data_IF_336853239033
#
_entry.id   IF_336853239033
#
_cell.length_a   1.000
_cell.length_b   1.000
_cell.length_c   1.000
_cell.angle_alpha   90.00
_cell.angle_beta   90.00
_cell.angle_gamma   90.00
#
_symmetry.space_group_name_H-M   'P 1'
#
loop_
_entity.id
_entity.type
_entity.pdbx_description
1 polymer ?
#
# COMPACT_ATOMS: atom_id res chain seq x y z
N UNK A 1 -36.36 -1.13 -18.49
CA UNK A 1 -35.03 -0.51 -18.37
C UNK A 1 -34.05 -1.15 -17.22
N UNK A 2 -33.22 -1.56 -17.73
CA UNK A 2 -32.22 -1.43 -16.74
C UNK A 2 -32.03 -0.24 -15.65
N UNK A 3 -32.51 -0.04 -14.05
CA UNK A 3 -31.75 0.61 -13.62
C UNK A 3 -30.53 0.92 -13.04
N UNK A 4 -30.24 1.96 -13.34
CA UNK A 4 -28.05 2.28 -12.42
C UNK A 4 -28.78 3.13 -11.16
N UNK A 5 -28.53 3.04 -10.07
CA UNK A 5 -28.43 3.10 -8.64
C UNK A 5 -27.10 3.86 -8.52
N UNK A 6 -26.31 3.53 -8.73
CA UNK A 6 -24.77 4.33 -8.76
C UNK A 6 -23.92 4.29 -10.30
N UNK A 7 -23.46 5.56 -10.42
CA UNK A 7 -22.62 5.98 -11.96
C UNK A 7 -21.11 6.32 -11.18
N UNK A 8 -19.79 5.88 -11.66
CA UNK A 8 -18.69 5.90 -10.98
C UNK A 8 -18.12 6.62 -12.56
N UNK A 9 -17.55 7.86 -12.13
CA UNK A 9 -16.56 8.54 -13.21
C UNK A 9 -15.11 8.06 -13.03
N UNK A 10 -14.57 7.15 -13.71
CA UNK A 10 -13.21 6.96 -13.98
C UNK A 10 -12.76 5.00 -13.46
N UNK A 11 -12.53 4.68 -14.23
CA UNK A 11 -12.46 3.25 -14.11
C UNK A 11 -10.62 3.04 -14.07
N UNK A 12 -10.27 3.86 -13.13
CA UNK A 12 -9.05 3.49 -12.45
C UNK A 12 -9.17 2.45 -11.70
N UNK A 13 -7.79 2.64 -10.24
CA UNK A 13 -7.89 1.52 -9.44
C UNK A 13 -9.10 2.09 -8.49
N UNK A 14 -8.78 3.17 -8.19
CA UNK A 14 -10.01 3.46 -6.91
C UNK A 14 -11.24 3.42 -7.48
N UNK A 15 -11.68 4.03 -9.12
CA UNK A 15 -13.44 3.62 -9.34
C UNK A 15 -13.62 2.31 -9.41
N UNK A 16 -13.07 1.48 -9.94
CA UNK A 16 -13.28 -0.01 -10.11
C UNK A 16 -13.13 -0.96 -8.56
N UNK A 17 -12.59 -0.61 -8.14
CA UNK A 17 -12.58 -0.89 -6.23
C UNK A 17 -14.00 -0.21 -5.46
N UNK A 18 -14.32 0.66 -5.94
CA UNK A 18 -15.23 1.34 -5.29
C UNK A 18 -16.59 0.63 -6.16
N UNK A 19 -16.79 0.85 -7.37
CA UNK A 19 -17.50 -0.03 -7.72
C UNK A 19 -17.87 -1.77 -8.01
N UNK A 20 -16.85 -2.02 -7.64
CA UNK A 20 -17.13 -3.48 -7.21
C UNK A 20 -17.24 -4.05 -5.37
N UNK A 21 -17.16 -2.67 -4.23
CA UNK A 21 -17.45 -2.98 -3.35
C UNK A 21 -19.05 -2.74 -2.87
N UNK A 22 -19.41 -1.60 -3.52
CA UNK A 22 -20.75 -1.50 -3.82
C UNK A 22 -21.75 -2.39 -5.11
N UNK A 23 -21.06 -2.87 -5.86
CA UNK A 23 -21.85 -3.76 -6.89
C UNK A 23 -22.25 -5.42 -5.11
N UNK A 24 -20.95 -5.76 -4.73
CA UNK A 24 -21.34 -6.66 -3.49
C UNK A 24 -21.86 -6.40 -2.77
N UNK A 25 -22.30 -5.30 -2.24
CA UNK A 25 -23.55 -4.49 -1.37
C UNK A 25 -25.00 -4.86 -2.11
N UNK A 26 -25.35 -5.15 -3.22
CA UNK A 26 -26.01 -5.24 -4.25
C UNK A 26 -26.58 -4.17 -4.95
N UNK A 27 -25.51 -3.06 -5.00
CA UNK A 27 -26.35 -1.96 -5.63
C UNK A 27 -25.89 -2.55 -7.33
N UNK A 28 -26.69 -1.44 -8.29
CA UNK A 28 -26.29 -1.58 -9.73
C UNK A 28 -25.78 -0.49 -9.91
N UNK A 29 -24.10 -0.94 -10.49
CA UNK A 29 -23.19 0.34 -10.61
C UNK A 29 -22.88 0.34 -12.09
N UNK A 30 -22.84 1.28 -12.69
CA UNK A 30 -22.27 1.67 -13.94
C UNK A 30 -20.85 2.33 -13.76
N UNK A 31 -19.94 1.97 -14.26
CA UNK A 31 -18.38 2.50 -14.80
C UNK A 31 -18.61 3.23 -16.15
N UNK A 32 -18.50 4.56 -16.03
CA UNK A 32 -17.77 5.58 -17.23
C UNK A 32 -16.26 5.94 -17.57
N UNK A 33 -15.70 5.83 -18.07
CA UNK A 33 -14.53 5.52 -18.15
C UNK A 33 -13.93 6.57 -19.61
N UNK A 34 -12.71 7.11 -19.71
CA UNK A 34 -12.45 7.62 -21.21
C UNK A 34 -11.47 6.69 -21.63
N UNK A 35 -11.59 5.97 -22.36
CA UNK A 35 -11.01 4.50 -22.52
C UNK A 35 -9.67 4.90 -23.48
N UNK A 36 -9.37 6.57 -24.20
CA UNK A 36 -8.41 6.72 -24.77
C UNK A 36 -6.96 7.02 -24.21
N UNK A 37 -6.91 7.15 -22.97
CA UNK A 37 -5.68 7.18 -22.20
C UNK A 37 -4.92 6.07 -21.61
N UNK A 38 -3.57 5.81 -22.65
CA UNK A 38 -2.64 4.81 -22.21
C UNK A 38 -2.22 4.84 -21.24
N UNK A 39 -2.29 6.14 -20.49
CA UNK A 39 -1.34 6.80 -19.78
C UNK A 39 -2.18 7.17 -18.20
N UNK A 40 -2.63 6.22 -17.59
CA UNK A 40 -3.23 6.71 -16.32
C UNK A 40 -2.51 5.79 -15.30
N UNK A 41 -2.69 6.72 -14.41
CA UNK A 41 -1.85 6.44 -12.85
C UNK A 41 -1.96 4.82 -12.41
N UNK A 42 -3.28 4.27 -12.69
CA UNK A 42 -3.25 2.89 -11.97
C UNK A 42 -2.61 1.89 -13.03
N UNK A 43 -2.81 2.16 -14.45
CA UNK A 43 -1.36 1.76 -15.35
C UNK A 43 -0.27 1.68 -15.25
N UNK A 44 0.04 3.04 -14.79
CA UNK A 44 1.61 3.36 -14.63
C UNK A 44 2.18 2.77 -12.95
N UNK A 45 1.17 2.51 -11.97
CA UNK A 45 1.86 2.12 -11.24
C UNK A 45 2.20 0.42 -10.71
N UNK A 46 3.43 0.33 -10.38
CA UNK A 46 4.08 -0.82 -10.24
C UNK A 46 3.91 -2.07 -9.24
N UNK A 47 2.04 -1.58 -8.29
CA UNK A 47 1.42 -2.47 -7.77
C UNK A 47 1.90 -2.26 -6.56
N UNK A 48 2.94 -1.64 -5.97
CA UNK A 48 3.82 -1.51 -4.32
C UNK A 48 2.49 -1.16 -3.58
N UNK A 49 1.93 -1.55 -2.42
CA UNK A 49 1.02 -1.95 -0.96
C UNK A 49 1.84 -1.45 0.13
N UNK A 50 2.61 -0.28 0.45
CA UNK A 50 3.43 -0.01 1.04
C UNK A 50 3.13 1.08 1.84
N UNK A 51 2.84 1.01 3.54
CA UNK A 51 2.03 1.92 4.11
C UNK A 51 3.10 2.06 4.93
N UNK A 52 3.94 1.92 5.52
CA UNK A 52 4.94 2.03 6.75
C UNK A 52 5.83 3.31 6.15
N UNK A 53 6.02 4.55 7.23
CA UNK A 53 6.04 5.93 6.60
C UNK A 53 5.89 6.42 5.99
N UNK A 54 4.11 5.81 6.30
CA UNK A 54 3.19 7.27 6.26
C UNK A 54 2.65 7.53 6.93
N UNK A 55 1.88 8.93 6.22
CA UNK A 55 0.78 9.78 7.26
C UNK A 55 1.28 10.39 8.86
N UNK A 56 2.34 10.78 8.60
CA UNK A 56 3.27 11.42 9.41
C UNK A 56 2.20 12.51 10.17
N UNK A 57 1.61 13.25 10.76
CA UNK A 57 0.35 14.33 11.54
C UNK A 57 -0.72 13.97 10.81
N UNK A 58 -0.92 12.79 10.57
CA UNK A 58 -2.43 12.26 10.20
C UNK A 58 -2.61 11.31 10.55
N UNK A 59 -2.53 10.31 11.96
CA UNK A 59 -2.62 9.41 12.80
C UNK A 59 -3.88 8.52 11.96
N UNK A 60 -4.82 9.60 12.09
CA UNK A 60 -6.00 8.36 11.46
C UNK A 60 -5.59 7.87 9.72
N UNK A 61 -5.32 8.52 9.10
CA UNK A 61 -4.45 8.09 7.80
C UNK A 61 -3.36 6.82 7.83
N UNK A 62 -2.51 7.26 8.64
CA UNK A 62 -1.75 6.16 8.76
C UNK A 62 -2.69 4.82 9.30
N UNK A 63 -3.60 4.86 10.35
CA UNK A 63 -4.18 3.94 10.78
C UNK A 63 -5.33 3.32 9.89
N UNK A 64 -5.96 3.87 8.89
CA UNK A 64 -6.75 3.43 8.04
C UNK A 64 -5.99 2.98 6.71
N UNK A 65 -5.20 3.17 6.51
CA UNK A 65 -4.55 2.55 5.17
C UNK A 65 -3.04 1.53 5.78
N UNK A 66 -3.07 1.41 6.78
CA UNK A 66 -2.23 0.03 7.76
C UNK A 66 -3.76 -1.23 7.80
N UNK A 67 -4.92 0.00 7.79
CA UNK A 67 -5.91 -1.46 8.05
C UNK A 67 -5.90 -2.00 6.82
N UNK A 68 -6.16 -1.16 5.54
CA UNK A 68 -6.39 -1.74 4.25
C UNK A 68 -4.59 -2.35 3.75
N UNK A 69 -3.81 -2.47 4.02
CA UNK A 69 -2.79 -3.20 4.07
C UNK A 69 -3.44 -4.31 4.43
N UNK A 70 -3.47 -4.92 5.79
CA UNK A 70 -4.12 -6.08 6.18
C UNK A 70 -5.18 -6.37 5.86
N UNK A 71 -5.61 -6.00 5.06
CA UNK A 71 -6.71 -6.66 4.25
C UNK A 71 -6.65 -7.03 2.72
N UNK A 72 -5.42 -6.98 2.62
CA UNK A 72 -5.11 -7.18 1.07
C UNK A 72 -4.87 -8.44 0.65
N UNK A 73 -4.20 -9.30 1.73
CA UNK A 73 -4.44 -10.75 1.24
C UNK A 73 -5.39 -11.34 1.27
N UNK A 74 -6.63 -11.35 1.78
CA UNK A 74 -7.76 -11.67 1.97
C UNK A 74 -8.38 -11.00 0.53
N UNK A 75 -8.24 -10.43 0.60
CA UNK A 75 -9.05 -9.16 -1.08
C UNK A 75 -8.10 -9.73 -2.12
N UNK A 76 -6.96 -10.04 -2.24
CA UNK A 76 -6.16 -10.45 -3.38
C UNK A 76 -6.77 -11.93 -4.14
N UNK A 77 -6.80 -12.58 -2.88
CA UNK A 77 -8.15 -14.11 -2.54
C UNK A 77 -8.94 -13.97 -3.17
N UNK A 78 -10.42 -13.25 -2.92
CA UNK A 78 -11.42 -12.67 -3.17
C UNK A 78 -11.29 -12.46 -4.74
N UNK A 79 -10.46 -11.78 -4.72
CA UNK A 79 -10.28 -10.92 -6.54
C UNK A 79 -9.87 -12.32 -7.40
N UNK A 80 -9.07 -13.08 -7.18
CA UNK A 80 -8.44 -13.92 -7.76
C UNK A 80 -9.67 -15.29 -7.85
N UNK A 81 -10.53 -15.65 -6.99
CA UNK A 81 -11.59 -16.56 -6.73
C UNK A 81 -12.74 -15.98 -7.60
N UNK A 82 -12.90 -15.07 -8.00
CA UNK A 82 -14.05 -13.55 -8.20
C UNK A 82 -14.20 -13.83 -10.22
N UNK A 83 -12.72 -13.72 -10.45
CA UNK A 83 -12.09 -13.22 -11.85
C UNK A 83 -11.21 -14.38 -12.75
N UNK A 84 -10.88 -15.12 -11.53
CA UNK A 84 -10.27 -16.39 -12.08
C UNK A 84 -8.89 -15.85 -12.50
N UNK A 85 -8.58 -14.96 -12.42
CA UNK A 85 -6.90 -14.13 -12.40
C UNK A 85 -6.27 -14.54 -11.41
N UNK A 86 -4.79 -15.35 -11.07
CA UNK A 86 -4.27 -15.15 -10.35
C UNK A 86 -4.06 -14.18 -9.92
N UNK A 87 -3.48 -12.98 -8.75
CA UNK A 87 -3.22 -11.87 -7.89
C UNK A 87 -1.73 -12.38 -7.47
N UNK A 88 -0.60 -12.32 -8.03
CA UNK A 88 0.69 -12.69 -7.98
C UNK A 88 1.06 -11.63 -6.14
N UNK A 89 0.05 -11.77 -4.63
CA UNK A 89 0.13 -11.31 -4.14
C UNK A 89 1.65 -11.48 -3.07
N UNK A 90 2.15 -10.61 -3.08
CA UNK A 90 3.13 -11.47 -1.33
C UNK A 90 3.11 -10.41 -0.78
N UNK A 91 3.92 -10.55 0.48
CA UNK A 91 3.76 -9.64 1.36
C UNK A 91 5.33 -10.25 2.33
N UNK A 92 6.58 -9.84 1.78
CA UNK A 92 7.79 -10.17 2.30
C UNK A 92 8.15 -9.12 2.84
N UNK A 93 7.62 -8.45 2.98
CA UNK A 93 8.14 -6.91 4.07
C UNK A 93 9.07 -5.99 3.12
N UNK A 94 9.21 -5.21 2.99
CA UNK A 94 10.32 -4.14 2.54
C UNK A 94 11.44 -3.51 3.87
N UNK A 95 12.46 -3.30 2.95
CA UNK A 95 13.73 -2.13 3.35
C UNK A 95 13.61 -1.02 2.58
N UNK A 96 13.75 0.19 3.78
CA UNK A 96 13.77 1.69 3.61
C UNK A 96 15.65 1.98 3.63
N UNK A 97 16.25 2.47 2.94
CA UNK A 97 17.74 2.57 3.39
C UNK A 97 18.10 4.19 3.27
N UNK A 98 18.81 3.85 4.23
CA UNK A 98 19.04 5.08 4.45
C UNK A 98 20.44 5.72 4.55
N UNK A 99 21.18 6.77 3.77
CA UNK A 99 22.59 6.74 3.52
C UNK A 99 23.23 7.54 4.30
N UNK A 100 23.92 7.03 5.05
CA UNK A 100 24.68 8.20 6.04
C UNK A 100 24.14 8.33 7.33
N UNK A 101 24.19 9.01 8.66
CA UNK A 101 23.89 8.92 9.68
C UNK A 101 22.65 9.91 10.38
N UNK A 102 23.13 10.67 9.08
CA UNK A 102 22.15 11.82 9.41
C UNK A 102 21.00 11.83 8.20
N UNK A 103 20.45 10.60 7.52
CA UNK A 103 19.23 10.24 6.37
C UNK A 103 19.20 9.16 7.91
N UNK A 104 19.56 7.95 8.48
CA UNK A 104 19.12 7.23 9.57
C UNK A 104 18.49 7.82 10.82
N UNK A 105 19.21 9.21 11.19
CA UNK A 105 18.48 9.95 12.46
C UNK A 105 17.70 10.53 12.23
N UNK A 106 16.88 10.88 10.97
CA UNK A 106 16.01 11.68 10.62
C UNK A 106 14.85 10.98 10.89
N UNK A 107 15.11 9.63 9.57
CA UNK A 107 14.45 8.52 9.43
C UNK A 107 13.49 7.92 11.38
N UNK A 108 14.94 7.75 11.67
CA UNK A 108 14.14 7.09 12.88
C UNK A 108 13.35 8.04 13.67
N UNK A 109 13.84 9.22 13.83
CA UNK A 109 13.09 10.39 14.48
C UNK A 109 11.53 10.09 14.01
N UNK A 110 11.71 10.50 12.27
CA UNK A 110 10.13 10.39 11.93
C UNK A 110 9.33 8.99 12.30
N UNK A 111 9.99 7.83 12.33
CA UNK A 111 9.28 6.53 12.55
C UNK A 111 8.89 6.86 13.91
N UNK A 112 9.79 7.01 14.81
CA UNK A 112 9.55 7.14 16.44
C UNK A 112 7.92 8.12 16.28
N UNK A 113 8.26 9.30 16.17
CA UNK A 113 7.08 10.67 15.78
C UNK A 113 5.77 9.51 15.55
N UNK A 114 5.49 8.95 14.24
CA UNK A 114 4.54 8.07 14.01
C UNK A 114 4.16 6.38 14.76
N UNK A 115 4.94 6.39 14.74
CA UNK A 115 4.41 5.22 16.40
C UNK A 115 4.19 5.47 17.80
N UNK A 116 4.02 7.18 18.40
CA UNK A 116 4.08 7.85 19.45
C UNK A 116 2.28 8.15 18.53
N UNK A 117 2.40 9.27 17.69
CA UNK A 117 1.03 9.22 17.06
C UNK A 117 -0.21 8.26 16.70
N UNK A 118 0.33 6.92 16.69
CA UNK A 118 -0.68 5.91 16.05
C UNK A 118 -1.28 5.76 16.85
N UNK A 119 -3.03 5.44 16.40
CA UNK A 119 -4.14 4.98 17.78
C UNK A 119 -3.63 4.04 18.06
N UNK A 120 -3.22 3.10 19.40
CA UNK A 120 -3.12 1.83 19.54
C UNK A 120 -2.09 1.46 19.36
N UNK A 121 -0.79 2.51 19.42
CA UNK A 121 0.41 2.37 19.80
C UNK A 121 1.25 1.08 18.97
N UNK A 122 0.88 0.57 17.43
CA UNK A 122 1.22 -0.57 17.10
C UNK A 122 1.74 -0.21 15.83
N UNK A 123 2.72 0.38 15.27
CA UNK A 123 3.06 0.88 14.31
C UNK A 123 4.40 -0.02 13.96
N UNK A 124 4.26 -1.23 13.45
CA UNK A 124 5.11 -2.18 13.27
C UNK A 124 6.55 -1.45 12.40
N UNK A 125 7.48 -1.31 13.16
CA UNK A 125 8.79 -1.23 11.80
C UNK A 125 9.77 -1.76 12.72
N UNK A 126 11.48 -1.89 12.19
CA UNK A 126 12.43 -2.68 12.73
C UNK A 126 13.11 -1.46 12.09
N UNK A 127 14.24 -0.67 12.97
CA UNK A 127 15.40 0.05 12.75
C UNK A 127 16.58 -1.43 12.42
N UNK A 128 16.88 -1.81 11.28
CA UNK A 128 18.36 -2.37 11.06
C UNK A 128 19.41 -1.81 11.46
N UNK A 129 20.30 -2.60 11.78
CA UNK A 129 22.11 -2.00 11.62
C UNK A 129 22.50 -2.16 10.33
N UNK A 130 23.87 -2.39 10.29
CA UNK A 130 24.61 -2.97 8.95
C UNK A 130 25.08 -4.35 8.68
N UNK A 131 24.87 -4.94 9.82
CA UNK A 131 25.52 -6.52 9.96
C UNK A 131 24.17 -7.10 9.83
N UNK A 132 23.16 -6.68 10.70
CA UNK A 132 21.39 -7.42 10.74
C UNK A 132 21.09 -7.00 9.24
N UNK A 133 21.00 -5.82 8.52
CA UNK A 133 20.82 -5.73 7.14
C UNK A 133 21.80 -6.81 6.26
N UNK A 134 22.95 -7.30 6.07
CA UNK A 134 23.74 -7.95 5.34
C UNK A 134 22.75 -9.31 6.03
N UNK A 135 22.71 -9.59 7.15
CA UNK A 135 21.94 -10.96 6.95
C UNK A 135 20.88 -11.55 6.15
N UNK A 136 19.92 -9.81 6.22
CA UNK A 136 18.85 -9.95 5.03
C UNK A 136 19.19 -9.81 3.22
N UNK A 137 19.89 -9.39 3.23
CA UNK A 137 20.72 -8.96 2.00
C UNK A 137 21.72 -9.21 1.53
N UNK A 138 22.68 -10.24 1.63
CA UNK A 138 23.67 -10.92 1.70
C UNK A 138 24.86 -10.57 0.61
N UNK A 139 24.07 -10.87 -0.67
CA UNK A 139 24.87 -10.06 -1.76
C UNK A 139 24.77 -8.78 -1.98
N UNK A 140 24.15 -7.87 -1.42
CA UNK A 140 24.27 -6.23 -0.93
C UNK A 140 25.96 -5.42 -0.62
N UNK A 141 25.79 -5.08 -1.55
CA UNK A 141 27.34 -3.83 -1.29
C UNK A 141 26.85 -2.96 -0.20
N UNK A 142 27.04 -3.09 0.93
CA UNK A 142 26.71 -1.72 1.95
C UNK A 142 27.61 -1.01 1.91
N UNK A 143 28.45 -0.21 0.95
CA UNK A 143 29.44 0.85 0.80
C UNK A 143 29.01 1.64 2.45
N UNK A 144 28.64 2.96 2.09
CA UNK A 144 28.49 4.10 3.14
C UNK A 144 26.84 4.22 3.54
N UNK A 145 26.46 2.70 3.40
CA UNK A 145 24.86 2.54 3.84
C UNK A 145 24.78 2.52 5.47
N UNK A 146 24.19 3.32 6.24
CA UNK A 146 23.59 3.03 7.52
C UNK A 146 22.39 2.82 7.34
N UNK A 147 21.99 1.47 7.80
CA UNK A 147 20.95 0.98 8.01
C UNK A 147 20.16 1.57 9.52
#
# INVERSE_FOLDING_TARGET
>A
MKTTDIVVVGGGIIGFSLAYGLAKKGAHVNVLDNVKGMYSASRGNFGLVWVQGKGQGMPHYAEWTLQASREWHNFSEELSDASGIEIDYQQPGGFEVCLGEKEWSMRKAELEQLRDEFPGGNYDYQMLDRKQMQEYIPKMRLGEIVT
#
